data_IF_435252955993
#
_entry.id   IF_435252955993
#
_cell.length_a   1.000
_cell.length_b   1.000
_cell.length_c   1.000
_cell.angle_alpha   90.00
_cell.angle_beta   90.00
_cell.angle_gamma   90.00
#
_symmetry.space_group_name_H-M   'P 1'
#
loop_
_entity.id
_entity.type
_entity.pdbx_description
1 polymer ?
#
# COMPACT_ATOMS: atom_id res chain seq x y z
N UNK A 1 -26.33 6.23 -1.97
CA UNK A 1 -25.74 7.49 -1.75
C UNK A 1 -26.26 8.04 -3.25
N UNK A 2 -26.69 8.82 -2.82
CA UNK A 2 -27.25 9.93 -4.56
C UNK A 2 -26.17 10.95 -4.89
N UNK A 3 -25.59 10.25 -5.69
CA UNK A 3 -24.20 10.78 -6.73
C UNK A 3 -24.62 12.08 -7.12
N UNK A 4 -26.18 12.61 -7.61
CA UNK A 4 -26.32 14.12 -8.08
C UNK A 4 -25.90 15.06 -7.11
N UNK A 5 -25.92 14.86 -5.48
CA UNK A 5 -25.65 15.54 -4.85
C UNK A 5 -24.26 15.15 -3.97
N UNK A 6 -23.61 14.73 -4.73
CA UNK A 6 -22.06 14.64 -3.90
C UNK A 6 -21.37 15.70 -4.47
N UNK A 7 -20.34 16.34 -3.43
CA UNK A 7 -19.35 17.04 -4.00
C UNK A 7 -18.09 16.56 -4.69
N UNK A 8 -18.13 16.82 -5.79
CA UNK A 8 -16.96 16.52 -6.63
C UNK A 8 -16.00 16.90 -6.49
N UNK A 9 -14.60 16.53 -6.71
CA UNK A 9 -13.21 16.88 -6.31
C UNK A 9 -12.40 16.31 -8.00
N UNK A 10 -12.20 17.49 -8.46
CA UNK A 10 -11.73 17.27 -10.17
C UNK A 10 -10.41 17.11 -9.68
N UNK A 11 -9.38 16.23 -10.04
CA UNK A 11 -8.21 16.49 -10.28
C UNK A 11 -7.25 15.81 -11.14
N UNK A 12 -6.06 15.92 -11.23
CA UNK A 12 -5.38 15.31 -12.46
C UNK A 12 -5.27 14.35 -11.68
N UNK A 13 -5.08 12.76 -12.57
CA UNK A 13 -5.09 11.24 -12.24
C UNK A 13 -3.99 10.62 -13.49
N UNK A 14 -3.15 9.91 -12.92
CA UNK A 14 -2.53 8.84 -13.94
C UNK A 14 -2.74 7.32 -13.23
N UNK A 15 -2.30 6.85 -14.55
CA UNK A 15 -2.71 5.29 -14.18
C UNK A 15 -1.47 4.37 -13.96
N UNK A 16 -1.07 3.63 -13.33
CA UNK A 16 0.06 2.73 -13.20
C UNK A 16 -0.37 1.19 -13.55
N UNK A 17 0.26 0.22 -14.46
CA UNK A 17 -0.35 -0.25 -14.29
C UNK A 17 1.32 -1.61 -14.79
N UNK A 18 0.97 -2.85 -14.18
CA UNK A 18 1.75 -3.98 -14.73
C UNK A 18 1.51 -4.30 -15.94
N UNK A 19 2.93 -4.45 -16.64
CA UNK A 19 2.83 -5.69 -17.78
C UNK A 19 2.78 -6.92 -17.82
N UNK A 20 1.76 -7.49 -18.81
CA UNK A 20 1.84 -8.72 -18.37
C UNK A 20 2.67 -9.46 -18.89
N UNK A 21 3.57 -9.29 -19.30
CA UNK A 21 5.23 -10.21 -19.39
C UNK A 21 5.66 -10.25 -17.72
N UNK A 22 5.03 -9.34 -16.98
CA UNK A 22 5.72 -9.40 -15.60
C UNK A 22 5.75 -10.81 -15.04
N UNK A 23 4.44 -11.60 -15.57
CA UNK A 23 4.31 -13.08 -15.18
C UNK A 23 5.05 -14.12 -16.20
N UNK A 24 5.89 -14.32 -15.53
CA UNK A 24 6.30 -15.47 -16.30
C UNK A 24 5.64 -16.50 -17.22
N UNK A 25 5.48 -17.09 -18.60
CA UNK A 25 4.90 -18.10 -19.03
C UNK A 25 5.69 -19.53 -18.51
N UNK A 26 4.16 -20.45 -18.02
CA UNK A 26 4.77 -21.63 -17.49
C UNK A 26 5.68 -22.31 -18.52
N UNK A 27 6.75 -22.46 -17.83
CA UNK A 27 7.70 -23.66 -18.53
C UNK A 27 8.67 -22.86 -18.87
N UNK A 28 9.13 -21.53 -18.25
CA UNK A 28 10.53 -20.87 -17.89
C UNK A 28 11.17 -20.74 -16.82
N UNK A 29 10.26 -21.20 -15.74
CA UNK A 29 10.47 -20.73 -14.52
C UNK A 29 11.79 -21.29 -13.98
N UNK A 30 13.19 -21.04 -14.13
CA UNK A 30 14.47 -21.46 -14.35
C UNK A 30 15.94 -21.15 -14.37
N UNK A 31 15.95 -19.57 -15.09
CA UNK A 31 16.60 -19.12 -15.07
C UNK A 31 16.86 -17.58 -15.77
N UNK A 32 16.02 -16.55 -14.57
CA UNK A 32 16.47 -15.51 -14.35
C UNK A 32 17.80 -14.94 -13.83
N UNK A 33 19.02 -14.52 -13.85
CA UNK A 33 20.12 -13.91 -13.13
C UNK A 33 19.38 -12.94 -12.48
N UNK A 34 20.08 -13.28 -11.03
CA UNK A 34 19.42 -12.24 -10.01
C UNK A 34 19.97 -10.50 -10.81
N UNK A 35 19.44 -9.63 -11.09
CA UNK A 35 20.05 -8.41 -11.38
C UNK A 35 21.17 -7.87 -10.64
N UNK A 36 22.33 -7.92 -10.96
CA UNK A 36 23.42 -7.04 -10.80
C UNK A 36 22.85 -5.55 -10.03
N UNK A 37 23.21 -5.93 -8.72
CA UNK A 37 23.13 -4.33 -8.11
C UNK A 37 23.81 -2.92 -9.34
N UNK A 38 23.45 -2.15 -9.69
CA UNK A 38 23.58 -1.36 -10.74
C UNK A 38 23.35 0.08 -9.94
N UNK A 39 24.57 1.22 -9.57
CA UNK A 39 23.94 2.33 -8.31
C UNK A 39 23.31 3.24 -9.56
N UNK A 40 22.43 3.39 -8.53
CA UNK A 40 21.59 4.04 -9.12
C UNK A 40 21.75 5.51 -9.72
N UNK A 41 21.54 5.82 -10.89
CA UNK A 41 20.87 6.83 -11.66
C UNK A 41 19.61 7.50 -11.81
N UNK A 42 19.86 8.57 -10.51
CA UNK A 42 18.51 9.57 -10.84
C UNK A 42 18.69 10.31 -11.93
N UNK A 43 17.16 9.95 -12.59
CA UNK A 43 16.95 10.47 -13.64
C UNK A 43 15.82 10.83 -13.28
N UNK A 44 15.62 12.05 -13.52
CA UNK A 44 14.59 12.88 -13.09
C UNK A 44 13.10 12.52 -13.81
N UNK A 45 11.70 11.98 -13.22
CA UNK A 45 10.94 11.65 -13.85
C UNK A 45 10.32 12.90 -14.50
N UNK A 46 10.00 13.28 -15.69
CA UNK A 46 9.28 13.97 -16.15
C UNK A 46 7.91 13.61 -15.98
N UNK A 47 7.12 13.77 -15.47
CA UNK A 47 5.53 13.61 -15.30
C UNK A 47 5.06 14.68 -16.67
N UNK A 48 4.98 14.20 -17.70
CA UNK A 48 3.96 15.03 -18.19
C UNK A 48 2.69 14.55 -17.98
N UNK A 49 1.97 15.81 -17.36
CA UNK A 49 0.88 15.80 -16.93
C UNK A 49 -0.06 16.40 -18.05
N UNK A 50 -0.76 15.76 -19.22
CA UNK A 50 -1.70 16.52 -20.10
C UNK A 50 -3.21 16.92 -19.22
N UNK A 51 -3.24 18.34 -18.99
CA UNK A 51 -4.14 19.04 -18.24
C UNK A 51 -4.84 18.72 -19.83
N UNK A 52 -6.57 18.35 -19.60
CA UNK A 52 -7.24 18.32 -20.28
C UNK A 52 -8.42 19.37 -19.86
N UNK A 53 -7.73 21.21 -20.84
CA UNK A 53 -8.79 22.32 -20.65
C UNK A 53 -9.78 21.83 -21.47
N UNK A 54 -10.95 21.94 -20.82
CA UNK A 54 -12.05 22.15 -21.65
C UNK A 54 -12.58 23.53 -22.49
N UNK A 55 -11.99 23.82 -23.99
CA UNK A 55 -12.65 24.67 -24.50
C UNK A 55 -13.26 23.78 -25.26
N UNK A 56 -14.54 24.58 -26.11
CA UNK A 56 -15.22 24.43 -27.25
C UNK A 56 -15.04 24.32 -28.58
N UNK A 57 -15.25 23.50 -29.29
CA UNK A 57 -14.70 22.51 -30.67
C UNK A 57 -14.81 23.65 -31.32
N UNK A 58 -13.50 23.98 -32.10
CA UNK A 58 -12.90 24.63 -33.03
C UNK A 58 -12.94 23.68 -34.68
N UNK A 59 -13.32 23.90 -35.61
CA UNK A 59 -13.10 22.90 -36.48
C UNK A 59 -11.11 22.10 -37.10
N UNK A 60 -11.50 21.05 -38.02
CA UNK A 60 -10.54 20.25 -37.76
C UNK A 60 -9.84 20.80 -39.12
N UNK A 61 -8.25 20.94 -38.55
CA UNK A 61 -6.94 21.22 -39.92
C UNK A 61 -6.35 19.88 -39.82
N UNK A 62 -5.73 19.86 -40.90
CA UNK A 62 -5.57 17.98 -41.70
C UNK A 62 -4.24 17.90 -40.68
N UNK A 63 -4.21 16.65 -40.21
CA UNK A 63 -3.36 15.90 -39.61
C UNK A 63 -1.82 15.31 -40.37
N UNK A 64 -0.71 16.35 -40.21
CA UNK A 64 0.62 15.82 -40.64
C UNK A 64 0.88 14.18 -39.82
N UNK A 65 1.74 13.51 -40.84
CA UNK A 65 2.09 12.37 -40.45
C UNK A 65 3.39 12.15 -38.92
N UNK A 66 2.62 11.59 -38.35
CA UNK A 66 3.44 11.56 -37.48
C UNK A 66 4.74 10.09 -37.58
N UNK A 67 5.83 10.76 -37.13
CA UNK A 67 7.05 9.75 -37.92
C UNK A 67 7.24 8.43 -37.15
N UNK A 68 7.19 7.28 -37.43
CA UNK A 68 6.77 5.87 -36.83
C UNK A 68 7.94 5.77 -35.42
N UNK A 69 9.28 6.85 -35.39
CA UNK A 69 10.19 6.54 -34.69
C UNK A 69 9.82 7.06 -33.46
N UNK A 70 9.17 7.83 -32.75
CA UNK A 70 9.04 8.49 -31.49
C UNK A 70 7.74 6.89 -30.56
N UNK A 71 7.14 5.98 -31.22
CA UNK A 71 6.65 5.40 -30.54
C UNK A 71 7.51 4.41 -29.23
N UNK A 72 8.13 3.84 -30.54
CA UNK A 72 9.66 2.62 -30.64
C UNK A 72 10.36 2.63 -28.94
N UNK A 73 10.61 3.96 -28.97
CA UNK A 73 11.56 4.70 -27.54
C UNK A 73 10.62 4.82 -26.32
N UNK A 74 9.62 4.77 -26.60
CA UNK A 74 8.35 5.03 -25.31
C UNK A 74 8.23 3.60 -24.52
N UNK A 75 8.02 2.66 -25.94
CA UNK A 75 8.00 1.27 -25.60
C UNK A 75 9.09 0.86 -24.67
N UNK A 76 10.07 1.01 -25.09
CA UNK A 76 11.70 0.11 -24.51
C UNK A 76 11.96 0.35 -23.67
N UNK A 77 11.67 1.62 -22.57
CA UNK A 77 11.83 2.36 -21.58
C UNK A 77 10.82 1.55 -20.68
N UNK A 78 9.63 1.08 -20.61
CA UNK A 78 8.54 0.46 -19.56
C UNK A 78 8.82 -0.50 -19.21
N UNK A 79 9.63 -1.51 -20.05
CA UNK A 79 9.61 -3.09 -19.70
C UNK A 79 10.43 -3.74 -18.17
N UNK A 80 10.21 -2.81 -16.89
CA UNK A 80 11.29 -3.29 -15.97
C UNK A 80 10.50 -2.53 -14.79
N UNK A 81 9.64 -1.46 -14.60
CA UNK A 81 8.81 -1.01 -13.51
C UNK A 81 8.01 -1.61 -13.40
N UNK A 82 7.89 -2.01 -12.09
CA UNK A 82 6.24 -2.69 -11.35
C UNK A 82 5.45 -1.43 -11.08
N UNK A 83 4.14 -1.77 -10.57
CA UNK A 83 3.32 -0.79 -10.13
C UNK A 83 4.00 -0.61 -8.54
N UNK A 84 4.51 -1.80 -7.87
CA UNK A 84 5.21 -1.54 -6.55
C UNK A 84 6.40 -0.81 -6.66
N UNK A 85 7.35 -1.11 -7.48
CA UNK A 85 8.26 -0.45 -8.11
C UNK A 85 8.03 1.29 -7.96
N UNK A 86 7.17 2.10 -8.76
CA UNK A 86 6.49 2.96 -9.08
C UNK A 86 6.01 3.51 -7.93
N UNK A 87 5.53 2.72 -6.72
CA UNK A 87 5.26 3.55 -5.56
C UNK A 87 6.63 3.46 -5.09
N UNK A 88 7.71 2.77 -4.81
CA UNK A 88 8.48 2.96 -4.11
C UNK A 88 9.54 4.14 -4.46
N UNK A 89 9.47 4.01 -5.82
CA UNK A 89 9.87 5.80 -6.16
C UNK A 89 9.19 6.80 -6.25
N UNK A 90 7.78 7.05 -5.87
CA UNK A 90 7.09 7.74 -5.40
C UNK A 90 7.59 8.59 -3.78
N UNK A 91 7.71 7.08 -3.11
CA UNK A 91 8.16 7.09 -1.30
C UNK A 91 9.32 8.09 -1.52
N UNK A 92 10.18 7.44 -2.72
CA UNK A 92 11.64 8.09 -2.59
C UNK A 92 11.46 9.73 -2.79
N UNK A 93 10.73 10.34 -3.26
CA UNK A 93 10.55 11.71 -3.49
C UNK A 93 9.46 12.36 -2.53
N UNK A 94 9.64 11.40 -1.37
CA UNK A 94 8.77 11.87 -0.35
C UNK A 94 9.70 13.17 0.54
N UNK A 95 8.88 14.11 1.08
CA UNK A 95 9.67 15.04 1.97
C UNK A 95 8.87 15.36 2.83
N UNK A 96 7.80 14.86 3.44
CA UNK A 96 6.85 15.08 4.78
C UNK A 96 6.96 13.58 5.68
N UNK A 97 5.63 13.03 4.88
CA UNK A 97 4.73 12.22 5.05
C UNK A 97 4.44 11.28 4.33
N UNK A 98 4.43 9.82 4.47
CA UNK A 98 3.83 9.11 3.56
C UNK A 98 3.32 8.22 4.97
N UNK A 99 2.11 7.94 4.34
CA UNK A 99 0.68 7.14 4.82
C UNK A 99 0.53 6.15 4.56
N UNK A 100 0.42 5.01 4.75
CA UNK A 100 0.29 3.45 4.19
C UNK A 100 -0.56 2.58 4.59
N UNK A 101 -1.84 2.05 3.86
CA UNK A 101 -2.96 0.90 4.16
C UNK A 101 -2.25 -0.01 3.20
N UNK A 102 -1.83 -1.14 3.70
CA UNK A 102 -1.91 -2.36 3.10
C UNK A 102 -2.52 -3.58 3.91
N UNK A 103 -3.77 -4.23 3.16
CA UNK A 103 -3.91 -5.45 3.88
C UNK A 103 -2.99 -6.88 4.09
N UNK A 104 -1.70 -6.88 3.67
CA UNK A 104 -1.06 -7.48 3.35
C UNK A 104 0.81 -6.88 3.39
N UNK A 105 1.33 -7.02 4.07
CA UNK A 105 2.06 -6.30 4.51
C UNK A 105 3.70 -7.28 4.73
N UNK A 106 4.08 -7.11 3.54
CA UNK A 106 5.36 -8.08 3.83
C UNK A 106 6.30 -7.58 3.01
N UNK A 107 7.40 -6.33 3.40
CA UNK A 107 8.44 -5.66 3.16
C UNK A 107 9.42 -6.39 2.50
N UNK A 108 10.05 -6.57 1.32
CA UNK A 108 10.85 -7.07 0.82
C UNK A 108 12.14 -6.05 1.34
N UNK A 109 13.15 -6.32 0.69
CA UNK A 109 14.71 -5.79 1.28
C UNK A 109 14.71 -4.36 0.42
N UNK A 110 14.35 -4.10 -0.99
CA UNK A 110 14.26 -2.56 -1.57
C UNK A 110 13.15 -1.75 -0.82
N UNK A 111 12.01 -2.69 -0.54
CA UNK A 111 10.92 -1.65 0.59
C UNK A 111 11.23 -0.84 1.66
N UNK A 112 12.29 -2.37 2.54
CA UNK A 112 12.76 -1.58 3.61
C UNK A 112 14.15 -0.70 3.72
N UNK A 113 14.28 -0.66 2.25
CA UNK A 113 15.76 0.42 1.93
C UNK A 113 15.05 1.73 1.62
N UNK A 114 13.36 1.87 0.88
CA UNK A 114 12.96 2.47 0.90
C UNK A 114 12.35 3.32 2.07
N UNK A 115 12.10 2.88 3.21
CA UNK A 115 11.73 3.49 4.48
C UNK A 115 12.65 3.90 5.28
N UNK A 116 13.84 2.84 5.10
CA UNK A 116 15.11 3.57 5.88
C UNK A 116 15.84 5.17 4.72
N UNK A 117 15.57 5.05 3.90
CA UNK A 117 16.13 6.65 2.92
C UNK A 117 14.94 7.19 3.06
N UNK A 118 14.06 7.13 3.55
CA UNK A 118 12.54 8.23 3.15
C UNK A 118 13.05 8.85 5.18
N UNK A 119 13.21 7.99 6.63
CA UNK A 119 13.28 8.44 7.59
C UNK A 119 14.35 8.71 8.01
N UNK A 120 16.00 8.31 6.76
CA UNK A 120 16.91 9.07 7.21
C UNK A 120 16.76 10.64 6.44
N UNK A 121 15.86 11.10 5.58
CA UNK A 121 15.29 12.39 5.09
C UNK A 121 14.58 12.93 6.51
N UNK A 122 14.21 12.54 7.26
CA UNK A 122 13.32 13.24 8.40
C UNK A 122 11.27 13.22 7.68
N UNK A 123 11.49 11.94 6.64
CA UNK A 123 10.36 11.60 6.64
C UNK A 123 9.39 10.41 7.22
N UNK A 124 7.87 11.39 7.69
CA UNK A 124 7.34 10.18 8.46
C UNK A 124 7.16 9.07 7.98
N UNK A 125 7.14 7.84 7.87
CA UNK A 125 6.78 6.53 7.51
C UNK A 125 5.83 6.11 8.77
N UNK A 126 4.23 5.63 7.93
CA UNK A 126 3.08 5.35 8.93
C UNK A 126 2.55 4.21 7.80
N UNK A 127 2.07 2.66 8.86
CA UNK A 127 1.61 1.94 7.85
C UNK A 127 0.45 1.42 8.94
N UNK A 128 -0.65 1.14 8.00
CA UNK A 128 -1.86 0.37 9.26
C UNK A 128 -1.81 -1.18 8.10
N UNK A 129 -2.09 -1.88 8.36
CA UNK A 129 -2.30 -3.48 8.30
C UNK A 129 -3.19 -4.67 9.21
N UNK A 130 -3.32 -5.67 8.20
CA UNK A 130 -3.86 -6.46 9.03
C UNK A 130 -3.26 -7.02 10.61
N UNK A 131 -4.05 -6.92 11.69
CA UNK A 131 -3.48 -7.67 12.98
C UNK A 131 -3.48 -9.06 13.08
N UNK A 132 -3.35 -9.68 13.23
CA UNK A 132 -3.72 -11.40 13.55
C UNK A 132 -4.89 -11.72 13.39
N UNK A 133 -5.49 -11.35 14.52
CA UNK A 133 -7.27 -11.46 14.54
C UNK A 133 -8.00 -10.92 13.29
N UNK A 134 -7.34 -9.62 12.86
CA UNK A 134 -7.92 -9.24 11.47
C UNK A 134 -7.73 -9.70 10.54
N UNK A 135 -6.99 -10.61 9.88
CA UNK A 135 -6.13 -11.35 9.01
C UNK A 135 -6.93 -12.55 8.40
N UNK A 136 -6.77 -12.89 7.23
CA UNK A 136 -7.65 -13.73 6.61
C UNK A 136 -6.72 -14.87 6.20
N UNK A 137 -5.62 -14.52 5.71
CA UNK A 137 -4.23 -14.70 6.01
C UNK A 137 -3.47 -14.81 6.65
N UNK A 138 -3.69 -16.05 7.57
CA UNK A 138 -2.05 -16.20 8.72
C UNK A 138 -0.78 -16.54 8.26
N UNK A 139 -0.75 -16.98 7.36
CA UNK A 139 0.60 -16.77 6.89
C UNK A 139 1.16 -15.81 6.46
N UNK A 140 0.03 -14.98 5.73
CA UNK A 140 0.95 -13.81 5.31
C UNK A 140 1.06 -12.87 6.31
N UNK A 141 0.29 -12.89 7.54
CA UNK A 141 0.59 -12.31 8.83
C UNK A 141 2.02 -12.91 9.61
N UNK A 142 2.31 -13.92 9.16
CA UNK A 142 3.52 -14.28 10.26
C UNK A 142 4.68 -14.16 9.09
N UNK A 143 4.46 -13.94 7.39
CA UNK A 143 5.26 -13.01 7.39
C UNK A 143 5.60 -11.80 7.79
N UNK A 144 4.51 -11.17 7.32
CA UNK A 144 4.83 -9.30 8.29
C UNK A 144 5.43 -9.38 10.00
N UNK A 145 5.05 -10.93 10.50
CA UNK A 145 5.30 -10.25 11.76
C UNK A 145 6.91 -10.29 12.30
N UNK A 146 7.62 -11.07 11.42
CA UNK A 146 9.25 -11.11 11.76
C UNK A 146 9.95 -9.57 11.09
N UNK A 147 8.88 -8.77 10.27
CA UNK A 147 9.80 -7.90 9.64
C UNK A 147 9.47 -6.49 11.09
N UNK A 148 8.37 -6.90 12.12
CA UNK A 148 8.07 -5.53 12.86
C UNK A 148 9.43 -5.39 13.68
N UNK A 149 10.15 -5.95 14.69
CA UNK A 149 10.77 -5.37 14.81
C UNK A 149 12.29 -4.46 13.83
N UNK A 150 12.36 -4.58 12.78
CA UNK A 150 13.01 -4.20 12.14
C UNK A 150 12.77 -2.91 11.29
N UNK A 151 11.15 -2.73 11.13
CA UNK A 151 10.67 -1.72 10.73
C UNK A 151 10.61 -0.78 11.95
N UNK A 152 9.89 -0.76 12.99
CA UNK A 152 10.29 -0.33 14.08
C UNK A 152 11.54 0.67 14.45
N UNK A 153 12.39 -0.15 14.25
CA UNK A 153 14.10 0.05 14.28
C UNK A 153 14.38 1.38 13.51
N UNK A 154 14.00 1.11 12.24
CA UNK A 154 13.88 2.14 11.45
C UNK A 154 13.08 3.36 11.62
N UNK A 155 12.59 3.31 12.44
CA UNK A 155 11.60 4.24 12.74
C UNK A 155 10.13 4.52 12.29
N UNK A 156 9.36 3.58 11.36
CA UNK A 156 8.43 3.36 10.91
C UNK A 156 7.31 3.02 11.73
N UNK A 157 6.28 3.80 11.57
CA UNK A 157 5.15 3.62 12.88
C UNK A 157 4.36 2.49 12.07
N UNK A 158 3.92 1.86 13.05
CA UNK A 158 3.39 0.26 12.71
C UNK A 158 1.44 0.61 13.88
N UNK A 159 1.19 0.16 12.39
CA UNK A 159 -0.61 -0.11 12.77
C UNK A 159 -1.25 -0.97 12.28
N UNK A 160 -2.02 -1.64 13.79
CA UNK A 160 -2.27 -3.12 13.31
C UNK A 160 -3.93 -2.78 13.26
N UNK A 161 -5.12 -3.08 12.61
CA UNK A 161 -6.40 -3.04 12.54
C UNK A 161 -6.96 -4.22 13.61
N UNK A 162 -8.10 -3.54 14.74
CA UNK A 162 -8.55 -4.22 14.88
C UNK A 162 -9.40 -5.29 14.47
N UNK A 163 -10.01 -6.47 14.91
CA UNK A 163 -10.70 -7.57 14.60
C UNK A 163 -12.09 -6.82 14.74
N UNK A 164 -12.77 -6.33 16.08
CA UNK A 164 -14.18 -6.58 15.87
C UNK A 164 -14.64 -4.74 16.11
N UNK A 165 -14.04 -3.84 15.04
CA UNK A 165 -14.48 -2.59 14.34
C UNK A 165 -15.36 -2.51 13.21
N UNK A 166 -16.51 -2.41 13.70
CA UNK A 166 -17.52 -2.00 12.33
C UNK A 166 -17.34 -1.15 11.74
N UNK A 167 -16.54 0.22 12.52
CA UNK A 167 -16.66 1.39 11.85
C UNK A 167 -16.13 2.04 10.78
N UNK A 168 -15.17 1.31 10.40
CA UNK A 168 -14.13 1.27 9.65
C UNK A 168 -14.64 0.80 8.25
N UNK A 169 -15.75 0.05 8.40
CA UNK A 169 -16.43 -0.67 7.09
C UNK A 169 -17.13 0.85 6.75
N UNK A 170 -17.96 1.51 7.78
CA UNK A 170 -18.76 2.52 7.59
C UNK A 170 -17.72 3.65 6.44
N UNK A 171 -16.26 3.82 7.12
CA UNK A 171 -15.78 5.12 6.21
C UNK A 171 -15.51 4.70 5.11
N UNK A 172 -14.37 3.34 4.92
CA UNK A 172 -14.01 3.17 3.27
C UNK A 172 -15.50 1.95 2.61
N UNK A 173 -16.41 2.06 3.35
CA UNK A 173 -17.69 1.04 2.30
C UNK A 173 -18.09 2.66 1.73
N UNK A 174 -17.85 3.84 1.73
CA UNK A 174 -18.24 4.69 1.04
C UNK A 174 -17.64 5.11 -0.22
N UNK A 175 -16.95 4.11 -0.70
CA UNK A 175 -15.84 3.75 -1.50
C UNK A 175 -16.01 2.81 -2.94
N UNK A 176 -17.74 2.56 -2.31
CA UNK A 176 -17.79 1.19 -3.95
C UNK A 176 -17.83 -0.01 -3.53
N UNK A 177 -17.43 -0.49 -2.19
CA UNK A 177 -17.22 -1.82 -2.04
C UNK A 177 -18.68 -2.88 -2.07
N UNK A 178 -18.82 -3.74 -3.46
CA UNK A 178 -20.25 -4.08 -3.68
C UNK A 178 -20.14 -5.57 -2.03
N UNK A 179 -21.36 -5.32 -1.62
CA UNK A 179 -21.79 -6.50 -0.23
C UNK A 179 -21.39 -7.32 -1.02
N UNK A 180 -20.64 -8.56 -0.21
CA UNK A 180 -20.48 -10.03 0.86
C UNK A 180 -21.93 -10.11 0.85
N UNK A 181 -22.89 -11.59 0.40
CA UNK A 181 -24.03 -11.78 0.68
C UNK A 181 -23.58 -13.01 1.89
N UNK A 182 -24.47 -12.62 2.85
CA UNK A 182 -24.41 -13.59 4.84
C UNK A 182 -24.07 -15.08 4.57
N UNK A 183 -23.08 -15.21 5.65
CA UNK A 183 -22.85 -15.71 6.79
C UNK A 183 -23.35 -15.36 8.47
N UNK A 184 -24.33 -15.74 9.25
CA UNK A 184 -24.07 -15.83 10.15
C UNK A 184 -23.22 -16.16 11.03
N UNK A 185 -22.19 -15.35 11.28
CA UNK A 185 -21.05 -15.45 11.98
C UNK A 185 -20.82 -13.91 12.22
N UNK A 186 -19.99 -13.42 13.39
CA UNK A 186 -19.40 -12.47 13.61
C UNK A 186 -18.75 -11.85 12.95
N UNK A 187 -18.79 -10.82 12.16
CA UNK A 187 -18.41 -10.35 10.94
C UNK A 187 -17.16 -9.63 11.47
N UNK A 188 -16.42 -10.14 11.02
CA UNK A 188 -14.67 -9.48 11.57
C UNK A 188 -14.50 -7.98 10.59
N UNK A 189 -13.83 -7.40 11.32
CA UNK A 189 -13.66 -6.22 10.32
C UNK A 189 -12.09 -6.26 10.14
N UNK A 190 -12.52 -6.63 8.45
CA UNK A 190 -10.72 -7.04 7.81
C UNK A 190 -10.78 -5.82 7.10
N UNK A 191 -9.24 -5.44 6.79
CA UNK A 191 -8.53 -4.43 5.63
C UNK A 191 -8.76 -4.73 4.84
N UNK A 192 -9.36 -3.67 3.50
CA UNK A 192 -9.20 -4.90 2.28
C UNK A 192 -8.73 -3.37 1.62
N UNK A 193 -8.58 -2.53 1.50
CA UNK A 193 -7.99 -1.17 0.97
C UNK A 193 -6.51 -0.97 0.73
N UNK A 194 -6.52 -0.55 -0.50
CA UNK A 194 -4.56 -0.66 -0.56
C UNK A 194 -4.39 0.89 -1.49
N UNK A 195 -3.68 1.29 -0.55
CA UNK A 195 -4.04 3.06 -0.23
C UNK A 195 -2.40 3.66 -0.09
N UNK A 196 -1.97 4.42 -0.95
CA UNK A 196 -0.35 5.04 -0.33
C UNK A 196 -1.37 6.84 -0.31
N UNK A 197 -0.99 7.77 0.44
CA UNK A 197 -0.57 9.45 0.52
C UNK A 197 0.94 9.67 0.87
N UNK A 198 1.25 10.63 -0.28
CA UNK A 198 2.40 11.04 -0.13
C UNK A 198 2.57 12.56 0.32
N UNK A 199 2.97 12.88 0.83
CA UNK A 199 3.38 14.66 1.56
C UNK A 199 1.57 15.12 1.81
N UNK A 200 0.62 14.68 1.85
CA UNK A 200 -0.76 15.19 1.83
C UNK A 200 -0.76 15.93 0.48
N UNK A 201 -0.41 14.99 -0.51
CA UNK A 201 -0.75 16.00 -2.17
C UNK A 201 -1.11 14.58 -3.35
N UNK A 202 -0.45 13.82 -3.05
CA UNK A 202 -0.66 12.65 -3.81
C UNK A 202 -1.32 11.44 -3.19
N UNK A 203 -2.40 10.96 -3.45
CA UNK A 203 -2.84 9.81 -3.58
C UNK A 203 -2.51 8.44 -4.15
N UNK A 204 -2.37 7.46 -3.86
CA UNK A 204 -2.20 6.34 -4.93
C UNK A 204 -3.56 5.00 -4.19
N UNK A 205 -4.43 5.08 -5.04
CA UNK A 205 -5.56 3.61 -5.05
C UNK A 205 -5.61 2.55 -5.58
N UNK A 206 -5.56 1.48 -5.28
CA UNK A 206 -5.12 0.12 -6.42
C UNK A 206 -5.22 -1.05 -5.76
N UNK A 207 -5.10 -2.07 -6.63
CA UNK A 207 -5.14 -3.62 -6.57
C UNK A 207 -3.62 -4.06 -5.53
N UNK A 208 -2.66 -3.35 -5.67
CA UNK A 208 -1.57 -3.69 -5.08
C UNK A 208 -1.32 -3.38 -3.85
N UNK A 209 -0.97 -4.86 -3.02
CA UNK A 209 -0.60 -5.39 -1.49
C UNK A 209 1.05 -4.80 -1.45
N UNK A 210 1.43 -4.44 0.08
CA UNK A 210 2.92 -4.07 -0.13
C UNK A 210 3.66 -4.87 0.40
N UNK A 211 3.33 -6.36 -0.99
CA UNK A 211 4.16 -7.52 -0.36
C UNK A 211 5.02 -7.95 -1.57
N UNK A 212 5.36 -9.15 -1.60
CA UNK A 212 6.52 -9.85 -2.82
C UNK A 212 5.62 -10.52 -3.56
N UNK A 213 4.57 -10.86 -3.64
CA UNK A 213 3.31 -11.72 -4.32
C UNK A 213 3.15 -10.62 -5.52
N UNK A 214 2.47 -9.20 -4.77
CA UNK A 214 2.35 -8.25 -5.72
C UNK A 214 3.42 -7.44 -6.22
N UNK A 215 4.40 -7.31 -5.69
CA UNK A 215 5.63 -6.74 -6.48
C UNK A 215 6.13 -7.50 -8.21
N UNK A 216 6.16 -8.89 -7.67
CA UNK A 216 6.83 -9.74 -8.67
C UNK A 216 5.88 -11.57 -9.27
N UNK A 217 4.61 -11.26 -8.88
CA UNK A 217 3.75 -12.49 -9.63
C UNK A 217 2.48 -12.20 -9.81
N UNK A 218 1.88 -11.22 -9.13
CA UNK A 218 0.46 -10.52 -9.84
C UNK A 218 1.12 -9.68 -10.43
N UNK A 219 0.09 -9.38 -11.41
CA UNK A 219 -0.62 -8.13 -12.66
C UNK A 219 -1.44 -7.10 -11.49
N UNK A 220 -0.77 -5.89 -11.18
CA UNK A 220 -1.34 -5.03 -10.44
C UNK A 220 -1.64 -3.41 -11.44
N UNK A 221 -2.86 -2.64 -10.73
CA UNK A 221 -3.40 -1.45 -11.14
C UNK A 221 -2.92 -0.43 -9.94
N UNK A 222 -2.57 1.04 -10.18
CA UNK A 222 -3.23 2.05 -9.18
C UNK A 222 -3.31 2.99 -9.70
N UNK A 223 -3.53 3.99 -8.93
CA UNK A 223 -4.50 5.41 -9.90
C UNK A 223 -3.88 6.32 -8.92
N UNK A 224 -3.11 7.17 -9.30
CA UNK A 224 -2.03 8.20 -9.02
C UNK A 224 -3.35 9.17 -8.93
N UNK A 225 -3.49 9.95 -7.94
CA UNK A 225 -4.33 11.07 -8.18
C UNK A 225 -3.74 12.51 -6.90
N UNK A 226 -3.78 13.43 -7.96
CA UNK A 226 -2.83 14.46 -7.37
C UNK A 226 -3.48 15.83 -6.82
N UNK A 227 -3.77 15.68 -5.51
CA UNK A 227 -5.10 16.45 -5.02
C UNK A 227 -4.99 17.11 -3.38
N UNK A 228 -4.39 17.94 -3.37
CA UNK A 228 -4.21 18.27 -1.65
C UNK A 228 -5.45 17.93 -0.96
N UNK A 229 -6.61 19.10 -1.34
CA UNK A 229 -8.24 18.39 -0.95
C UNK A 229 -8.43 16.89 -0.10
N UNK A 230 -8.19 15.98 -1.50
CA UNK A 230 -8.47 15.01 -1.14
C UNK A 230 -7.80 14.12 -0.63
N UNK A 231 -6.56 14.11 -0.70
CA UNK A 231 -5.17 13.76 0.13
C UNK A 231 -5.34 14.21 1.78
N UNK A 232 -5.69 15.05 2.24
CA UNK A 232 -5.94 15.67 3.51
C UNK A 232 -7.54 15.26 3.86
N UNK A 233 -8.29 14.86 3.34
CA UNK A 233 -9.55 14.27 3.91
C UNK A 233 -9.29 13.04 4.18
N UNK A 234 -8.84 12.23 2.79
CA UNK A 234 -8.49 10.89 3.65
C UNK A 234 -7.25 10.36 4.13
N UNK A 235 -6.46 11.40 4.95
CA UNK A 235 -5.22 11.21 5.48
C UNK A 235 -6.00 11.50 7.10
N UNK A 236 -6.81 12.34 7.51
CA UNK A 236 -7.51 12.60 8.52
C UNK A 236 -8.69 11.74 8.92
N UNK A 237 -8.98 11.34 7.83
CA UNK A 237 -9.90 9.71 8.33
C UNK A 237 -9.49 9.09 8.37
N UNK A 238 -8.20 8.60 8.24
CA UNK A 238 -7.41 7.30 8.45
C UNK A 238 -6.51 8.21 9.80
N UNK A 239 -6.11 8.80 10.48
CA UNK A 239 -5.47 9.75 11.44
C UNK A 239 -6.32 8.99 12.58
N UNK A 240 -8.09 9.53 12.15
CA UNK A 240 -9.07 9.24 13.46
C UNK A 240 -9.21 7.45 13.23
N UNK A 241 -8.99 6.66 12.12
CA UNK A 241 -9.31 5.50 12.83
C UNK A 241 -7.91 4.40 12.99
N UNK A 242 -7.10 4.99 12.88
CA UNK A 242 -5.42 4.60 13.66
C UNK A 242 -5.37 5.11 15.37
N UNK A 243 -6.15 6.15 15.56
CA UNK A 243 -6.14 6.67 17.30
C UNK A 243 -7.29 5.78 17.82
N UNK A 244 -8.05 5.65 16.89
CA UNK A 244 -9.40 5.11 17.68
C UNK A 244 -9.65 3.34 17.83
N UNK A 245 -9.28 3.17 16.48
CA UNK A 245 -9.28 1.59 16.29
C UNK A 245 -8.29 0.53 15.92
N UNK A 246 -7.51 0.79 16.01
CA UNK A 246 -5.98 0.40 15.59
C UNK A 246 -4.94 0.12 16.37
N UNK A 247 -4.26 -0.74 17.12
CA UNK A 247 -3.21 -0.95 17.82
C UNK A 247 -2.33 -0.45 17.23
N UNK A 248 -1.08 0.38 17.90
CA UNK A 248 -0.05 0.61 17.80
C UNK A 248 1.07 0.17 18.48
N UNK A 249 1.95 -0.82 17.36
CA UNK A 249 2.85 -1.58 17.63
C UNK A 249 4.32 -0.53 18.00
N UNK A 250 4.61 -0.81 18.99
CA UNK A 250 5.91 -0.40 19.77
C UNK A 250 6.55 -1.25 20.22
N UNK A 251 8.28 -1.06 20.44
CA UNK A 251 9.47 -1.45 21.20
C UNK A 251 9.15 -1.34 22.32
N UNK A 252 9.49 -1.76 23.74
CA UNK A 252 9.30 -1.31 24.86
C UNK A 252 11.04 -1.07 24.83
N UNK A 253 11.60 -0.63 26.04
CA UNK A 253 12.96 -0.60 26.39
C UNK A 253 14.19 -1.90 26.42
N UNK A 254 13.22 -3.25 26.52
CA UNK A 254 13.95 -4.16 26.73
C UNK A 254 14.00 -5.00 25.16
N UNK A 255 13.43 -4.15 24.39
CA UNK A 255 13.31 -4.37 22.13
C UNK A 255 12.46 -5.41 22.24
N UNK A 256 11.55 -5.27 23.02
CA UNK A 256 10.21 -6.59 23.51
C UNK A 256 9.47 -5.77 22.62
N UNK A 257 8.47 -6.80 21.73
CA UNK A 257 6.89 -6.00 21.28
C UNK A 257 6.16 -5.78 21.87
N UNK A 258 5.22 -4.02 22.12
CA UNK A 258 4.12 -3.92 22.64
C UNK A 258 2.75 -3.36 21.66
N UNK A 259 1.32 -3.62 22.40
CA UNK A 259 0.70 -2.64 21.31
C UNK A 259 0.03 -1.77 22.34
N UNK A 260 -0.02 -1.10 21.73
CA UNK A 260 -0.49 -0.14 22.53
C UNK A 260 -2.08 -0.04 22.04
N UNK A 261 -3.03 0.13 23.44
CA UNK A 261 -4.18 0.17 22.96
C UNK A 261 -5.03 1.58 22.55
N UNK A 262 -5.75 1.43 21.68
CA UNK A 262 -6.49 2.56 20.64
C UNK A 262 -6.99 3.86 22.03
N UNK A 263 -6.97 5.08 21.85
CA UNK A 263 -7.09 6.08 22.62
C UNK A 263 -8.73 5.66 22.65
N UNK A 264 -9.42 5.76 24.40
CA UNK A 264 -10.59 5.70 24.44
C UNK A 264 -11.13 4.91 24.49
N UNK A 265 -10.08 3.65 23.97
CA UNK A 265 -10.73 2.45 23.93
C UNK A 265 -11.44 1.44 25.30
N UNK A 266 -11.05 2.00 26.49
CA UNK A 266 -11.12 0.85 27.85
C UNK A 266 -10.20 -0.17 27.59
N UNK A 267 -9.68 -0.41 26.49
CA UNK A 267 -8.60 -1.32 26.86
C UNK A 267 -7.35 -1.46 27.46
N UNK A 268 -6.46 -2.03 27.45
CA UNK A 268 -4.82 -2.38 28.18
C UNK A 268 -4.06 -2.63 26.83
N UNK A 269 -2.69 -2.56 27.38
CA UNK A 269 -1.60 -2.35 26.32
C UNK A 269 -1.56 -4.18 26.47
N UNK A 270 -0.80 -4.45 25.35
CA UNK A 270 -0.98 -6.17 25.24
C UNK A 270 0.58 -6.17 25.09
N UNK A 271 0.77 -7.11 25.24
CA UNK A 271 2.39 -7.57 24.97
C UNK A 271 2.12 -9.18 24.09
N UNK A 272 1.24 -9.26 23.71
CA UNK A 272 1.32 -10.84 22.88
C UNK A 272 0.24 -10.31 21.55
N UNK A 273 -0.16 -10.69 20.31
CA UNK A 273 -1.22 -10.53 19.64
C UNK A 273 -2.30 -10.04 20.03
N UNK A 274 -2.40 -8.80 20.25
CA UNK A 274 -4.04 -8.55 20.62
C UNK A 274 -4.83 -9.26 19.74
N UNK A 275 -6.57 -9.59 20.71
CA UNK A 275 -7.77 -10.06 20.01
C UNK A 275 -7.40 -11.43 19.29
N UNK A 276 -6.09 -11.72 19.22
CA UNK A 276 -6.04 -13.03 18.79
C UNK A 276 -5.92 -14.50 19.28
N UNK A 277 -6.92 -15.92 18.95
CA UNK A 277 -7.22 -16.82 20.16
C UNK A 277 -5.68 -17.64 20.34
N UNK A 278 -5.59 -18.33 21.05
CA UNK A 278 -4.01 -18.87 21.61
C UNK A 278 -4.35 -19.79 20.39
N UNK A 279 -4.92 -20.59 20.07
CA UNK A 279 -4.59 -21.40 18.73
C UNK A 279 -4.21 -20.57 17.43
N UNK A 280 -4.56 -19.33 17.28
CA UNK A 280 -4.28 -18.94 16.11
C UNK A 280 -2.50 -18.00 16.39
N UNK A 281 -2.11 -17.91 17.62
CA UNK A 281 -0.94 -17.78 18.15
C UNK A 281 0.38 -18.55 17.98
N UNK A 282 -0.50 -19.64 18.22
CA UNK A 282 0.34 -20.73 18.71
C UNK A 282 0.56 -21.31 16.91
N UNK A 283 -0.74 -21.19 15.39
CA UNK A 283 -0.05 -21.18 14.20
C UNK A 283 0.84 -20.17 13.76
N UNK A 284 0.60 -18.92 14.24
CA UNK A 284 1.92 -17.99 13.89
C UNK A 284 3.13 -18.57 14.50
N UNK A 285 3.34 -19.06 15.59
CA UNK A 285 4.90 -19.48 16.31
C UNK A 285 5.67 -20.40 15.63
N UNK A 286 4.89 -21.48 14.83
CA UNK A 286 4.80 -22.65 14.69
C UNK A 286 5.88 -21.87 12.69
N UNK A 287 4.25 -21.83 12.42
CA UNK A 287 4.64 -21.25 10.76
C UNK A 287 5.52 -19.67 10.60
N UNK A 288 5.63 -19.29 11.56
CA UNK A 288 5.85 -17.87 10.92
C UNK A 288 7.78 -18.28 10.61
N UNK A 289 8.52 -18.71 11.51
CA UNK A 289 9.72 -19.53 10.67
C UNK A 289 10.18 -20.07 9.33
N UNK A 290 8.73 -20.81 8.63
CA UNK A 290 8.57 -21.53 7.60
C UNK A 290 7.91 -20.64 6.62
N UNK A 291 7.08 -19.62 7.01
CA UNK A 291 7.07 -18.77 5.62
C UNK A 291 7.72 -18.23 5.19
N UNK A 292 8.13 -18.74 3.46
CA UNK A 292 9.02 -17.84 2.54
C UNK A 292 8.11 -16.56 2.18
N UNK A 293 8.90 -15.33 2.44
CA UNK A 293 8.92 -13.91 1.32
C UNK A 293 8.60 -14.05 0.27
N UNK A 294 9.48 -14.74 -0.75
CA UNK A 294 9.01 -14.66 -1.68
C UNK A 294 7.38 -15.16 -2.33
N UNK A 295 6.59 -15.51 -1.10
CA UNK A 295 5.76 -16.95 -1.96
C UNK A 295 4.43 -15.91 -0.82
N UNK A 296 4.83 -14.53 -0.29
CA UNK A 296 3.78 -13.85 0.31
C UNK A 296 3.85 -12.11 -0.37
#
# INVERSE_FOLDING_TARGET
MDLAQAAFIWAPAAVLVDQPAKIPVDGQAGTAPLPEQSPARATPLAITARAARGAPPAAPAPAAPATRADSDTLHAQATTDTVVDGLLQLMGHARKDVLIISPYFVPGADMKQAFAAARARGVRVRVLTNSLASNDAPIAHAGYARHRPDLLALGVELYEMRSEQTSLRGAFSATGGLGGSGASGSSRAMLHTKLLVVDGRLLAVGSMNLDMRSQRQNTEIALLIRSTALSIQVTESIEQALSAQAWQVTLTPEQRLLWRAPQGSGLEDSSTEPDASLPLRLILMLLGPLAPDPLL
#
